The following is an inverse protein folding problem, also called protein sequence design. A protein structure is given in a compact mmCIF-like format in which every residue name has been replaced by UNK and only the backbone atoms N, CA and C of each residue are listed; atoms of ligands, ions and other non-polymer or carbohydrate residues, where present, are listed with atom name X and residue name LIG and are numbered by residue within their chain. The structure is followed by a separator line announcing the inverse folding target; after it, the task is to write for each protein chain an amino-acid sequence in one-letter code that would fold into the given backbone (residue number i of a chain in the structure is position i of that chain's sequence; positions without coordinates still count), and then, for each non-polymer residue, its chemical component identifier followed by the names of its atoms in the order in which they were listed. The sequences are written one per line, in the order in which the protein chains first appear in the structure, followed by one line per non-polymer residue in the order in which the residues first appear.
data_IF_426430950594
#
_entry.id   IF_426430950594
#
_cell.length_a   1.000
_cell.length_b   1.000
_cell.length_c   1.000
_cell.angle_alpha   90.00
_cell.angle_beta   90.00
_cell.angle_gamma   90.00
#
_symmetry.space_group_name_H-M   'P 1'
#
loop_
_entity.id
_entity.type
_entity.pdbx_description
1 polymer ?
#
# COMPACT_ATOMS: atom_id res chain seq x y z
N UNK A 1 20.86 72.67 71.41
CA UNK A 1 20.90 73.67 72.11
C UNK A 1 19.77 73.73 73.23
N UNK A 2 20.33 74.94 74.41
CA UNK A 2 19.71 75.30 75.26
C UNK A 2 18.88 76.68 75.21
N UNK A 3 17.64 76.45 75.67
CA UNK A 3 17.20 78.15 75.08
C UNK A 3 16.59 78.88 76.27
N UNK A 4 17.51 79.99 77.04
CA UNK A 4 17.25 80.77 77.79
C UNK A 4 16.76 81.79 78.12
N UNK A 5 15.98 81.86 78.61
CA UNK A 5 15.18 83.64 79.18
C UNK A 5 16.61 84.61 78.97
N UNK A 6 16.41 85.28 78.21
CA UNK A 6 17.11 86.40 79.04
C UNK A 6 17.24 87.60 79.50
N UNK A 7 15.41 87.19 80.24
CA UNK A 7 15.63 88.56 81.20
C UNK A 7 16.00 87.95 82.87
N UNK A 8 16.24 86.44 82.71
CA UNK A 8 16.20 86.15 84.50
C UNK A 8 17.36 85.06 83.82
N UNK A 9 18.13 84.62 83.10
CA UNK A 9 19.15 84.31 82.41
C UNK A 9 19.13 82.29 83.05
N UNK A 10 17.60 82.12 83.43
CA UNK A 10 17.06 80.58 83.84
C UNK A 10 17.41 79.64 82.11
N UNK A 11 17.28 78.24 81.83
CA UNK A 11 16.65 77.65 81.34
C UNK A 11 15.11 77.97 80.95
N UNK A 12 14.88 78.07 79.62
CA UNK A 12 13.15 78.40 79.19
C UNK A 12 12.22 76.81 79.83
N UNK A 13 12.73 76.04 80.40
CA UNK A 13 12.32 75.30 80.66
C UNK A 13 12.11 75.24 82.26
N UNK A 14 13.08 76.08 82.77
CA UNK A 14 13.58 75.79 84.32
C UNK A 14 11.92 76.65 84.93
N UNK A 15 11.70 77.25 85.83
CA UNK A 15 11.22 77.51 86.27
C UNK A 15 11.84 79.02 87.09
N UNK A 16 11.92 80.41 86.75
CA UNK A 16 12.65 81.66 87.09
C UNK A 16 12.32 81.56 88.03
N UNK A 17 14.26 82.26 88.79
CA UNK A 17 14.24 81.85 90.46
C UNK A 17 13.99 83.10 90.89
N UNK A 18 12.63 83.27 91.72
CA UNK A 18 12.57 84.58 92.93
C UNK A 18 11.16 84.71 92.08
N UNK A 19 10.15 84.04 91.92
CA UNK A 19 8.87 83.37 91.74
C UNK A 19 8.12 82.96 92.34
N UNK A 20 7.21 82.91 93.54
CA UNK A 20 6.98 81.82 94.57
C UNK A 20 5.66 81.60 94.23
N UNK A 21 5.12 82.39 93.42
CA UNK A 21 3.39 81.98 92.93
C UNK A 21 3.61 80.76 91.84
N UNK A 22 2.42 80.05 92.12
CA UNK A 22 2.47 78.25 91.96
C UNK A 22 1.64 78.46 90.11
N UNK A 23 1.91 79.74 89.55
CA UNK A 23 1.55 79.47 88.27
C UNK A 23 2.41 78.72 87.57
N UNK A 24 1.53 77.80 86.23
CA UNK A 24 1.78 77.45 85.63
C UNK A 24 3.23 78.21 83.91
N UNK A 25 4.24 77.22 84.60
CA UNK A 25 5.79 77.54 83.49
C UNK A 25 5.26 77.88 82.14
N UNK A 26 4.67 78.83 81.53
CA UNK A 26 4.49 79.37 80.17
C UNK A 26 5.59 80.26 79.72
N UNK A 27 6.01 79.46 78.50
CA UNK A 27 6.69 80.06 77.04
C UNK A 27 6.31 80.75 76.30
N UNK A 28 6.55 82.35 75.50
CA UNK A 28 5.97 83.02 75.09
C UNK A 28 7.09 83.08 74.02
N UNK A 29 6.84 82.70 72.63
CA UNK A 29 7.62 83.58 71.46
C UNK A 29 6.82 84.85 71.11
N UNK A 30 7.59 85.86 71.37
CA UNK A 30 6.66 87.23 70.77
C UNK A 30 6.87 87.12 69.35
N UNK A 31 5.75 88.29 69.05
CA UNK A 31 6.29 87.94 67.26
C UNK A 31 7.75 88.99 66.59
N UNK A 32 8.47 88.98 67.18
CA UNK A 32 9.61 89.27 66.98
C UNK A 32 10.49 87.82 67.06
N UNK A 33 10.16 87.07 67.12
CA UNK A 33 10.90 85.39 67.18
C UNK A 33 11.78 85.30 68.89
N UNK A 34 10.99 86.62 69.55
CA UNK A 34 12.58 85.77 71.04
C UNK A 34 11.03 85.63 71.76
N UNK A 35 12.14 84.48 72.60
CA UNK A 35 11.12 83.23 73.37
C UNK A 35 11.70 83.81 74.48
N UNK A 36 10.65 83.98 76.07
CA UNK A 36 10.60 84.50 77.04
C UNK A 36 9.95 83.33 78.32
N UNK A 37 9.67 83.35 79.30
CA UNK A 37 9.21 82.94 80.07
C UNK A 37 7.62 84.25 79.83
N UNK A 38 6.93 83.71 80.30
CA UNK A 38 5.62 84.47 80.08
C UNK A 38 5.53 85.59 81.44
N UNK A 39 5.84 85.11 82.14
CA UNK A 39 6.11 85.78 83.85
C UNK A 39 7.36 86.91 83.67
N UNK A 40 8.25 86.27 83.16
CA UNK A 40 9.42 87.60 83.09
C UNK A 40 9.43 88.67 82.10
N UNK A 41 8.62 88.27 80.56
CA UNK A 41 8.06 89.75 79.86
C UNK A 41 7.04 90.26 80.49
N UNK A 42 5.87 89.64 81.12
CA UNK A 42 4.84 90.28 81.48
C UNK A 42 5.67 91.36 83.04
N UNK A 43 6.80 91.02 83.25
CA UNK A 43 7.13 91.68 84.61
C UNK A 43 8.47 92.80 84.26
N UNK A 44 8.84 92.27 82.94
CA UNK A 44 9.63 93.59 82.27
C UNK A 44 8.78 94.56 81.64
N UNK A 45 7.65 94.53 81.15
CA UNK A 45 6.90 95.36 80.63
C UNK A 45 6.24 96.53 81.62
N UNK A 46 5.39 95.74 82.52
CA UNK A 46 5.66 96.52 83.91
C UNK A 46 6.40 97.49 84.42
N UNK A 47 7.66 96.66 84.92
CA UNK A 47 8.75 97.59 84.88
C UNK A 47 9.12 98.41 84.47
N UNK A 48 8.92 98.66 83.35
CA UNK A 48 9.15 99.79 82.28
C UNK A 48 7.94 100.75 82.07
N UNK A 49 7.33 100.77 83.18
CA UNK A 49 6.10 101.83 82.95
C UNK A 49 4.99 101.30 81.42
N UNK A 50 5.13 100.15 81.14
CA UNK A 50 4.36 100.26 79.60
C UNK A 50 3.06 99.19 80.13
N UNK A 51 1.94 99.33 79.46
CA UNK A 51 0.35 98.85 79.50
C UNK A 51 0.67 97.27 79.67
N UNK A 52 0.13 96.48 80.53
CA UNK A 52 0.07 94.83 80.59
C UNK A 52 0.27 94.02 79.73
N UNK A 53 -0.06 94.58 77.97
CA UNK A 53 -0.50 94.01 77.15
C UNK A 53 0.44 94.16 75.81
N UNK A 54 1.61 95.50 76.05
CA UNK A 54 2.54 96.15 74.63
C UNK A 54 3.49 96.54 75.19
N UNK A 55 4.58 96.02 74.80
CA UNK A 55 6.02 97.09 75.49
C UNK A 55 7.18 96.77 74.34
N UNK A 56 8.17 97.17 74.55
CA UNK A 56 8.92 97.08 73.70
C UNK A 56 9.95 95.68 74.18
N UNK A 57 10.15 94.56 73.51
CA UNK A 57 11.00 93.70 73.57
C UNK A 57 12.22 94.02 74.10
N UNK A 58 13.16 92.83 74.91
CA UNK A 58 13.94 93.23 75.75
C UNK A 58 15.42 93.23 74.56
N UNK A 59 15.29 91.90 73.86
CA UNK A 59 16.10 91.78 72.76
C UNK A 59 16.71 92.95 72.16
N UNK A 60 15.48 93.34 70.89
CA UNK A 60 15.69 93.84 69.82
C UNK A 60 15.16 95.24 70.07
N UNK A 61 14.21 95.49 70.75
CA UNK A 61 13.39 97.06 71.06
C UNK A 61 12.20 96.87 70.25
N UNK A 62 11.68 95.83 69.66
CA UNK A 62 10.60 95.84 68.65
C UNK A 62 9.26 96.06 69.71
N UNK A 63 8.24 96.91 69.02
CA UNK A 63 7.23 96.57 70.04
C UNK A 63 6.44 95.88 69.48
N UNK A 64 6.31 95.04 71.01
CA UNK A 64 5.52 94.01 70.51
C UNK A 64 3.84 93.93 71.63
N UNK A 65 3.49 92.75 71.35
CA UNK A 65 1.71 92.89 72.33
C UNK A 65 2.00 91.81 72.21
N UNK A 66 1.92 91.43 74.30
CA UNK A 66 2.06 89.84 74.87
C UNK A 66 0.59 88.70 74.48
N UNK A 67 -0.09 89.54 74.43
CA UNK A 67 -1.36 88.86 73.74
C UNK A 67 -1.26 88.11 72.69
N UNK A 68 -0.49 88.06 71.47
CA UNK A 68 -0.17 87.73 70.26
C UNK A 68 0.83 87.08 70.12
N UNK A 69 1.69 87.15 71.47
CA UNK A 69 2.42 85.99 71.30
C UNK A 69 2.22 84.81 71.30
N UNK A 70 2.93 83.57 70.61
CA UNK A 70 2.87 82.36 70.52
C UNK A 70 3.42 81.46 71.53
N UNK A 71 2.24 81.08 72.10
CA UNK A 71 2.88 80.03 73.08
C UNK A 71 3.52 78.90 72.80
N UNK A 72 4.23 78.45 73.36
CA UNK A 72 5.62 77.16 72.70
C UNK A 72 5.31 75.79 73.08
N UNK A 73 4.02 75.93 74.13
CA UNK A 73 3.95 74.22 74.95
C UNK A 73 2.08 74.51 75.37
N UNK A 74 1.32 73.54 74.47
CA UNK A 74 0.11 73.16 74.78
C UNK A 74 0.10 73.39 76.59
N UNK A 75 -0.64 74.18 76.80
CA UNK A 75 -1.19 74.60 77.93
C UNK A 75 -1.82 72.92 79.04
N UNK A 76 -0.94 72.61 80.01
CA UNK A 76 -2.17 71.78 80.22
C UNK A 76 -3.70 71.34 81.01
N UNK A 77 -3.99 72.50 79.67
CA UNK A 77 -5.99 72.80 79.58
C UNK A 77 -5.93 71.60 78.74
N UNK A 78 -8.02 71.63 78.67
CA UNK A 78 -8.34 71.05 78.16
C UNK A 78 -8.26 70.95 76.19
N UNK A 79 -7.84 72.17 75.85
CA UNK A 79 -7.38 72.73 74.52
C UNK A 79 -6.65 72.15 74.05
N UNK A 80 -5.09 71.71 74.97
CA UNK A 80 -3.96 71.14 74.87
C UNK A 80 -4.05 69.59 74.31
N UNK A 81 -5.25 69.47 75.45
CA UNK A 81 -4.85 67.75 75.62
C UNK A 81 -5.97 67.34 73.90
N UNK A 82 -6.83 68.16 73.39
CA UNK A 82 -7.62 68.14 72.64
C UNK A 82 -6.81 68.25 71.42
N UNK A 83 -5.58 69.06 71.07
CA UNK A 83 -4.79 69.09 70.08
C UNK A 83 -4.22 68.20 69.94
N UNK A 84 -3.15 67.51 70.99
CA UNK A 84 -2.51 66.37 71.19
C UNK A 84 -3.26 64.93 70.71
N UNK A 85 -4.39 64.53 71.00
CA UNK A 85 -5.31 64.03 70.86
C UNK A 85 -5.53 63.82 69.18
N UNK A 86 -6.16 65.01 68.70
CA UNK A 86 -6.45 65.39 66.93
C UNK A 86 -4.55 64.61 66.79
N UNK A 87 -3.40 65.06 67.24
CA UNK A 87 -2.05 65.15 66.21
C UNK A 87 -1.99 63.59 66.56
N UNK A 88 -2.30 63.03 67.55
CA UNK A 88 -2.25 61.41 67.71
C UNK A 88 -3.51 60.51 66.82
N UNK A 89 -4.38 60.96 66.74
CA UNK A 89 -5.47 60.03 65.41
C UNK A 89 -4.74 60.58 63.93
N UNK A 90 -4.43 61.80 64.04
CA UNK A 90 -3.80 62.34 62.16
C UNK A 90 -2.46 61.26 62.03
N UNK A 91 -1.76 61.23 63.36
CA UNK A 91 -0.56 60.26 63.36
C UNK A 91 -0.90 59.10 62.81
N UNK A 92 -1.94 58.16 63.37
CA UNK A 92 -2.75 56.65 63.52
C UNK A 92 -2.84 56.73 62.00
N UNK A 93 -4.27 57.26 61.58
CA UNK A 93 -4.30 58.01 59.75
C UNK A 93 -3.30 57.74 58.84
N UNK A 94 -2.27 58.28 59.04
CA UNK A 94 -1.08 58.53 58.11
C UNK A 94 -0.14 57.55 58.12
N UNK A 95 -0.36 56.58 59.14
CA UNK A 95 0.38 55.21 58.92
C UNK A 95 -0.67 53.96 58.53
N UNK A 96 -2.29 54.40 58.97
CA UNK A 96 -2.95 53.11 57.93
C UNK A 96 -2.84 53.93 56.66
N UNK A 97 -3.03 54.98 55.94
CA UNK A 97 -2.97 55.90 54.65
C UNK A 97 -1.22 55.21 53.85
N UNK A 98 -0.47 55.03 54.82
CA UNK A 98 0.29 54.67 54.16
C UNK A 98 1.10 52.97 54.12
N UNK A 99 0.31 52.62 55.04
CA UNK A 99 0.15 50.77 54.68
C UNK A 99 -0.54 50.49 53.42
N UNK A 100 -1.73 51.49 53.26
CA UNK A 100 -2.80 50.89 52.51
C UNK A 100 -2.12 51.67 51.26
N UNK A 101 -1.18 52.41 50.79
CA UNK A 101 -0.53 52.55 49.47
C UNK A 101 0.46 51.59 49.38
N UNK A 102 1.57 51.10 50.11
CA UNK A 102 2.02 49.89 50.37
C UNK A 102 1.19 48.68 49.65
N UNK A 103 0.23 48.84 50.25
CA UNK A 103 -0.50 47.15 49.48
C UNK A 103 -1.12 47.85 48.03
N UNK A 104 -1.37 49.11 47.77
CA UNK A 104 -1.53 49.37 45.91
C UNK A 104 -0.83 49.36 45.94
N UNK A 105 0.74 50.21 45.65
CA UNK A 105 1.97 49.56 45.12
C UNK A 105 2.31 48.24 44.91
N UNK A 106 2.25 47.21 45.59
CA UNK A 106 2.10 45.68 45.39
C UNK A 106 0.69 45.10 44.70
N UNK A 107 -0.14 45.43 44.32
CA UNK A 107 -1.47 45.09 43.96
C UNK A 107 -1.07 45.63 42.36
N UNK A 108 -0.45 46.90 41.99
CA UNK A 108 -0.24 47.25 40.76
C UNK A 108 1.14 46.74 40.10
N UNK A 109 2.04 45.78 41.22
CA UNK A 109 2.92 45.15 40.61
C UNK A 109 2.63 43.99 40.07
N UNK A 110 1.58 43.53 40.59
CA UNK A 110 1.22 42.19 40.26
C UNK A 110 -0.02 41.94 38.73
N UNK A 111 -0.83 43.42 38.68
CA UNK A 111 -0.91 43.43 37.70
C UNK A 111 -0.61 43.90 36.22
N UNK A 112 1.00 44.53 36.69
CA UNK A 112 1.95 44.61 35.90
C UNK A 112 2.36 43.39 35.02
N UNK A 113 2.74 42.18 36.07
CA UNK A 113 3.24 41.61 35.84
C UNK A 113 2.19 40.52 34.97
N UNK A 114 0.99 40.47 35.71
CA UNK A 114 -0.15 39.92 34.76
C UNK A 114 -0.30 40.15 33.52
N UNK A 115 -0.27 41.30 32.93
CA UNK A 115 -0.43 42.02 31.94
C UNK A 115 0.98 41.83 30.72
N UNK A 116 1.66 41.64 31.37
CA UNK A 116 3.02 41.32 30.90
C UNK A 116 2.72 39.81 30.08
N UNK A 117 2.16 38.79 31.51
CA UNK A 117 2.12 37.45 30.76
C UNK A 117 1.06 37.34 29.93
N UNK A 118 0.08 37.99 30.31
CA UNK A 118 -0.82 38.16 29.28
C UNK A 118 -0.52 38.38 27.96
N UNK A 119 0.25 39.44 27.61
CA UNK A 119 0.88 39.72 26.18
C UNK A 119 2.12 38.89 25.58
N UNK A 120 2.77 38.10 26.44
CA UNK A 120 3.48 37.24 26.12
C UNK A 120 2.92 35.79 25.45
N UNK A 121 1.49 35.03 26.43
CA UNK A 121 0.93 34.32 25.89
C UNK A 121 0.51 34.70 24.54
N UNK A 122 -0.39 35.78 24.18
CA UNK A 122 -1.19 35.98 23.24
C UNK A 122 0.17 36.06 21.80
N UNK A 123 1.09 36.47 22.22
CA UNK A 123 2.66 36.51 21.09
C UNK A 123 2.85 34.98 20.91
N UNK A 124 2.75 34.09 21.74
CA UNK A 124 3.26 32.62 21.53
C UNK A 124 1.36 31.98 20.96
N UNK A 125 0.72 32.54 20.95
CA UNK A 125 -0.65 32.03 20.59
C UNK A 125 -0.83 32.43 19.18
N UNK A 126 -0.46 33.72 18.75
CA UNK A 126 -0.18 33.86 17.45
C UNK A 126 0.69 33.50 16.01
N UNK A 127 2.49 33.19 17.19
CA UNK A 127 3.25 31.96 16.81
C UNK A 127 2.85 30.84 16.51
N UNK A 128 1.98 30.26 17.07
CA UNK A 128 1.20 28.96 17.00
C UNK A 128 0.38 28.71 15.63
N UNK A 129 -0.53 29.89 15.85
CA UNK A 129 -1.16 30.19 14.47
C UNK A 129 -0.69 29.96 13.12
N UNK A 130 0.39 30.85 13.17
CA UNK A 130 1.30 30.91 11.62
C UNK A 130 1.68 29.33 11.63
N UNK A 131 2.53 28.85 12.20
CA UNK A 131 2.74 27.50 12.39
C UNK A 131 1.96 26.91 12.09
N UNK A 132 0.83 26.74 12.71
CA UNK A 132 -0.44 25.60 12.37
C UNK A 132 -0.68 26.17 10.79
N UNK A 133 -0.91 27.90 10.15
CA UNK A 133 -1.70 28.28 8.60
C UNK A 133 -0.29 27.57 8.04
N UNK A 134 1.05 27.29 7.96
CA UNK A 134 1.62 26.90 7.47
C UNK A 134 2.18 25.44 7.28
N UNK A 135 1.95 24.54 8.60
CA UNK A 135 1.51 23.06 8.42
C UNK A 135 0.29 22.39 7.56
N UNK A 136 -0.79 23.00 7.50
CA UNK A 136 -1.72 23.01 6.36
C UNK A 136 -1.61 23.37 4.84
N UNK A 137 -0.75 24.61 5.01
CA UNK A 137 0.03 24.63 3.37
C UNK A 137 0.50 24.06 3.09
N UNK A 138 1.26 22.93 3.69
CA UNK A 138 2.25 22.01 3.94
C UNK A 138 1.72 20.46 3.65
N UNK A 139 0.13 20.17 4.28
CA UNK A 139 -0.33 19.41 3.62
C UNK A 139 -0.65 19.26 2.09
N UNK A 140 -1.95 20.07 2.22
CA UNK A 140 -2.33 20.93 0.94
C UNK A 140 -1.24 20.29 0.12
N UNK A 141 -0.08 20.72 -0.29
CA UNK A 141 0.95 20.63 -1.44
C UNK A 141 1.22 19.42 -1.74
N UNK A 142 1.60 18.42 -0.45
CA UNK A 142 1.80 16.78 -0.53
C UNK A 142 0.24 16.28 -0.80
N UNK A 143 -1.28 16.44 -0.71
CA UNK A 143 -2.24 16.09 -0.84
C UNK A 143 -2.34 16.49 -2.63
N UNK A 144 -1.68 17.53 -3.10
CA UNK A 144 -1.65 17.64 -4.56
C UNK A 144 -1.02 16.79 -5.04
N UNK A 145 0.57 16.64 -4.50
CA UNK A 145 1.34 15.81 -5.21
C UNK A 145 1.00 14.56 -5.16
N UNK A 146 -0.13 13.66 -4.39
CA UNK A 146 -0.95 12.21 -4.18
C UNK A 146 -1.43 12.24 -4.83
N UNK A 147 -2.48 13.20 -5.37
CA UNK A 147 -3.77 13.32 -6.01
C UNK A 147 -3.02 13.29 -7.76
N UNK A 148 -1.58 13.72 -8.23
CA UNK A 148 -0.89 13.92 -9.48
C UNK A 148 -0.26 12.23 -9.77
N UNK A 149 0.33 11.65 -8.69
CA UNK A 149 0.85 10.12 -8.60
C UNK A 149 -0.28 9.57 -8.96
N UNK A 150 -1.48 9.47 -8.26
CA UNK A 150 -2.92 8.63 -8.56
C UNK A 150 -3.23 8.53 -9.96
N UNK A 151 -3.14 9.83 -10.60
CA UNK A 151 -3.80 9.99 -11.79
C UNK A 151 -2.41 9.61 -13.05
N UNK A 152 -1.33 9.60 -12.36
CA UNK A 152 -0.37 9.06 -13.34
C UNK A 152 -0.30 7.67 -13.43
N UNK A 153 -0.64 7.12 -12.47
CA UNK A 153 -0.61 5.17 -12.20
C UNK A 153 -2.31 5.01 -12.67
N UNK A 154 -3.29 5.59 -12.53
CA UNK A 154 -4.37 4.97 -13.78
C UNK A 154 -4.00 5.31 -14.70
N UNK A 155 -3.24 6.49 -15.67
CA UNK A 155 -2.96 6.34 -16.93
C UNK A 155 -2.39 5.19 -17.31
N UNK A 156 -0.91 4.73 -16.30
CA UNK A 156 -0.59 3.26 -16.35
C UNK A 156 -1.23 2.45 -16.40
N UNK A 157 -2.24 2.27 -15.27
CA UNK A 157 -3.35 1.04 -15.33
C UNK A 157 -4.29 0.96 -16.60
N UNK A 158 -4.20 2.18 -16.89
CA UNK A 158 -5.60 2.26 -18.78
C UNK A 158 -4.56 1.60 -19.42
N UNK A 159 -2.93 1.80 -20.00
CA UNK A 159 -2.14 1.55 -20.92
C UNK A 159 -2.13 0.03 -20.66
N UNK A 160 -1.77 -0.26 -19.72
CA UNK A 160 -1.18 -1.76 -19.61
C UNK A 160 -2.92 -2.69 -19.97
N UNK A 161 -3.78 -2.48 -19.02
CA UNK A 161 -5.26 -2.62 -19.58
C UNK A 161 -5.44 -2.98 -21.20
N UNK A 162 -5.21 -2.03 -21.79
CA UNK A 162 -5.58 -2.17 -22.61
C UNK A 162 -4.37 -2.63 -24.05
N UNK A 163 -3.29 -3.02 -23.70
CA UNK A 163 -1.77 -3.75 -23.73
C UNK A 163 -2.68 -4.98 -23.78
N UNK A 164 -2.91 -5.60 -22.66
CA UNK A 164 -3.75 -6.95 -22.12
C UNK A 164 -4.72 -7.36 -23.08
N UNK A 165 -5.78 -6.33 -23.46
CA UNK A 165 -6.84 -6.76 -23.86
C UNK A 165 -6.16 -7.06 -25.32
N UNK A 166 -5.26 -6.27 -25.73
CA UNK A 166 -4.77 -6.60 -27.50
C UNK A 166 -4.32 -7.90 -27.61
N UNK A 167 -3.68 -8.13 -26.67
CA UNK A 167 -2.97 -9.63 -26.53
C UNK A 167 -3.76 -10.68 -26.08
N UNK A 168 -4.90 -10.66 -25.49
CA UNK A 168 -6.25 -11.69 -25.38
C UNK A 168 -6.53 -12.02 -26.75
N UNK A 169 -7.13 -10.66 -27.10
CA UNK A 169 -7.44 -11.00 -28.71
C UNK A 169 -6.68 -11.46 -29.58
N UNK A 170 -5.38 -10.76 -29.65
CA UNK A 170 -4.70 -11.86 -30.75
C UNK A 170 -4.51 -13.50 -30.30
N UNK A 171 -4.24 -13.35 -29.42
CA UNK A 171 -4.45 -15.38 -28.96
C UNK A 171 -5.91 -15.64 -29.28
N UNK A 172 -6.87 -15.32 -29.28
CA UNK A 172 -8.15 -15.68 -29.33
C UNK A 172 -8.36 -15.89 -31.09
N UNK A 173 -7.76 -15.08 -31.72
CA UNK A 173 -7.29 -15.30 -33.25
C UNK A 173 -6.83 -16.29 -33.14
N UNK A 174 -5.99 -16.63 -33.11
CA UNK A 174 -4.97 -17.41 -33.24
C UNK A 174 -5.86 -18.81 -32.77
N UNK A 175 -6.09 -18.63 -32.04
CA UNK A 175 -7.13 -20.05 -30.91
C UNK A 175 -8.00 -20.45 -32.49
N UNK A 176 -8.62 -19.54 -32.71
CA UNK A 176 -9.76 -19.74 -33.66
C UNK A 176 -9.15 -20.21 -34.92
N UNK A 177 -7.82 -19.93 -35.58
CA UNK A 177 -7.19 -19.98 -36.62
C UNK A 177 -6.98 -21.64 -36.11
N UNK A 178 -6.43 -21.85 -35.84
CA UNK A 178 -5.50 -23.25 -34.68
C UNK A 178 -7.35 -24.14 -34.69
N UNK A 179 -8.45 -24.21 -34.40
CA UNK A 179 -9.71 -24.35 -34.70
C UNK A 179 -10.19 -25.00 -36.35
N UNK A 180 -10.01 -23.63 -36.91
CA UNK A 180 -10.88 -23.93 -38.38
C UNK A 180 -9.13 -24.85 -39.03
N UNK A 181 -8.25 -24.99 -38.50
CA UNK A 181 -6.89 -25.83 -39.43
C UNK A 181 -7.35 -27.54 -39.05
N UNK A 182 -7.56 -27.74 -37.91
CA UNK A 182 -7.89 -29.06 -37.30
C UNK A 182 -9.45 -29.55 -37.89
N UNK A 183 -10.55 -28.54 -37.76
CA UNK A 183 -11.45 -28.81 -38.66
C UNK A 183 -11.55 -29.25 -39.84
N UNK A 184 -10.40 -28.50 -40.78
CA UNK A 184 -10.17 -29.11 -42.10
C UNK A 184 -9.18 -30.00 -42.15
N UNK A 185 -8.05 -30.48 -41.40
CA UNK A 185 -7.84 -31.82 -41.37
C UNK A 185 -8.05 -32.64 -41.09
N UNK A 186 -9.51 -32.83 -39.86
CA UNK A 186 -10.45 -33.72 -40.01
C UNK A 186 -11.36 -34.44 -41.17
N UNK A 187 -11.11 -33.25 -42.17
CA UNK A 187 -12.28 -33.30 -43.30
C UNK A 187 -11.38 -34.19 -44.30
N UNK A 188 -10.51 -33.28 -44.41
CA UNK A 188 -8.48 -34.19 -45.46
C UNK A 188 -8.90 -35.48 -44.97
N UNK A 189 -8.73 -35.81 -43.42
CA UNK A 189 -8.15 -37.15 -43.02
C UNK A 189 -9.91 -38.39 -43.88
N UNK A 190 -10.80 -37.47 -43.39
CA UNK A 190 -12.01 -38.51 -43.86
C UNK A 190 -12.35 -38.42 -45.64
N UNK A 191 -12.05 -37.48 -46.21
CA UNK A 191 -11.86 -37.50 -47.71
C UNK A 191 -10.82 -38.81 -48.13
N UNK A 192 -9.51 -38.83 -47.32
CA UNK A 192 -8.64 -39.75 -48.10
C UNK A 192 -8.83 -40.86 -47.53
N UNK A 193 -9.52 -41.42 -46.49
CA UNK A 193 -10.06 -42.54 -46.09
C UNK A 193 -11.57 -43.06 -47.19
N UNK A 194 -12.35 -41.89 -47.28
CA UNK A 194 -13.15 -42.44 -48.81
C UNK A 194 -12.81 -42.96 -50.29
N UNK A 195 -11.37 -41.84 -50.28
CA UNK A 195 -10.19 -41.97 -50.98
C UNK A 195 -9.54 -43.74 -51.40
N UNK A 196 -9.52 -44.11 -50.09
CA UNK A 196 -8.78 -45.20 -49.72
C UNK A 196 -9.51 -46.66 -50.25
N UNK A 197 -10.83 -46.28 -49.48
CA UNK A 197 -12.02 -47.40 -49.70
C UNK A 197 -12.50 -47.48 -51.20
N UNK A 198 -12.59 -46.28 -51.74
CA UNK A 198 -13.20 -46.72 -53.11
C UNK A 198 -12.03 -47.19 -53.49
N UNK A 199 -10.64 -46.96 -53.57
CA UNK A 199 -9.89 -47.69 -54.39
C UNK A 199 -9.38 -49.28 -53.99
N UNK A 200 -9.70 -49.35 -52.64
CA UNK A 200 -9.70 -51.38 -51.76
C UNK A 200 -11.12 -51.84 -52.91
N UNK A 201 -11.96 -51.26 -52.56
CA UNK A 201 -13.26 -51.87 -53.83
C UNK A 201 -13.10 -52.08 -55.18
N UNK A 202 -12.39 -50.90 -56.26
CA UNK A 202 -11.98 -50.75 -57.19
C UNK A 202 -10.79 -52.07 -57.28
N UNK A 203 -9.96 -52.38 -56.34
CA UNK A 203 -9.09 -53.48 -56.48
C UNK A 203 -9.89 -55.13 -55.97
N UNK A 204 -10.28 -54.82 -55.38
CA UNK A 204 -11.24 -56.35 -55.35
C UNK A 204 -11.97 -56.53 -56.59
N UNK A 205 -12.78 -55.70 -56.89
CA UNK A 205 -13.23 -55.69 -58.64
C UNK A 205 -12.63 -56.19 -60.00
N UNK A 206 -11.21 -55.58 -59.40
CA UNK A 206 -10.00 -56.33 -60.47
C UNK A 206 -9.76 -57.58 -60.21
N UNK A 207 -9.59 -58.21 -58.69
CA UNK A 207 -9.25 -59.50 -58.46
C UNK A 207 -10.24 -60.23 -59.15
N UNK A 208 -11.90 -59.75 -58.63
CA UNK A 208 -12.61 -60.70 -59.31
C UNK A 208 -12.61 -60.66 -60.64
N UNK A 209 -12.36 -59.76 -61.66
CA UNK A 209 -12.55 -59.96 -63.16
C UNK A 209 -11.20 -60.88 -63.22
N UNK A 210 -9.96 -61.22 -62.71
CA UNK A 210 -9.15 -61.26 -63.01
C UNK A 210 -9.25 -62.66 -62.83
N UNK A 211 -9.77 -63.36 -61.58
CA UNK A 211 -10.20 -64.72 -61.10
C UNK A 211 -11.29 -65.36 -62.52
N UNK A 212 -12.68 -64.53 -62.89
CA UNK A 212 -13.27 -65.10 -63.98
C UNK A 212 -12.10 -64.90 -65.22
N UNK A 213 -11.52 -64.17 -65.15
CA UNK A 213 -10.71 -64.61 -66.66
C UNK A 213 -9.62 -65.59 -66.84
N UNK A 214 -9.25 -65.70 -65.62
CA UNK A 214 -8.27 -67.12 -65.41
C UNK A 214 -8.99 -68.30 -65.63
N UNK A 215 -10.27 -68.38 -64.83
CA UNK A 215 -11.42 -69.69 -64.55
C UNK A 215 -11.94 -69.20 -66.44
N UNK A 216 -12.15 -68.72 -66.91
CA UNK A 216 -12.39 -69.06 -68.49
C UNK A 216 -11.51 -69.53 -69.31
N UNK A 217 -10.20 -68.78 -69.49
CA UNK A 217 -8.55 -69.13 -69.79
C UNK A 217 -8.62 -71.01 -69.36
N UNK A 218 -8.82 -71.48 -68.18
CA UNK A 218 -8.60 -72.83 -67.58
C UNK A 218 -9.66 -73.79 -68.29
N UNK A 219 -11.06 -73.29 -68.63
CA UNK A 219 -12.15 -73.70 -68.98
C UNK A 219 -12.01 -73.93 -71.00
N UNK A 220 -11.80 -72.97 -71.50
CA UNK A 220 -10.83 -72.65 -72.80
C UNK A 220 -9.56 -74.20 -72.79
N UNK A 221 -9.12 -74.04 -72.18
CA UNK A 221 -8.09 -75.09 -72.08
C UNK A 221 -8.33 -76.35 -71.75
N UNK A 222 -8.91 -76.74 -71.37
CA UNK A 222 -9.87 -77.73 -70.95
C UNK A 222 -10.93 -78.51 -72.26
N UNK A 223 -11.70 -77.32 -72.98
CA UNK A 223 -12.22 -77.80 -73.86
C UNK A 223 -11.45 -78.16 -75.22
N UNK A 224 -10.47 -77.38 -75.40
CA UNK A 224 -9.60 -77.54 -76.27
C UNK A 224 -8.44 -79.09 -75.92
N UNK A 225 -8.59 -79.61 -75.14
CA UNK A 225 -8.08 -80.56 -74.54
C UNK A 225 -8.87 -81.82 -74.85
N UNK A 226 -10.23 -81.50 -74.37
CA UNK A 226 -11.46 -82.62 -74.94
C UNK A 226 -11.56 -82.60 -76.66
N UNK A 227 -11.53 -81.86 -76.86
CA UNK A 227 -11.71 -81.72 -78.44
C UNK A 227 -10.74 -82.74 -79.05
N UNK A 228 -9.01 -82.17 -78.88
CA UNK A 228 -8.37 -82.89 -79.26
C UNK A 228 -8.40 -84.35 -78.69
N UNK A 229 -8.80 -85.10 -77.65
CA UNK A 229 -9.28 -86.44 -77.07
C UNK A 229 -10.51 -87.11 -77.88
N UNK A 230 -11.24 -85.89 -78.21
CA UNK A 230 -12.65 -86.38 -78.94
C UNK A 230 -12.26 -86.66 -80.71
N UNK A 231 -11.00 -85.83 -81.10
CA UNK A 231 -10.21 -86.24 -82.34
C UNK A 231 -9.51 -87.76 -82.96
N UNK A 232 -9.25 -87.33 -81.82
CA UNK A 232 -7.90 -88.87 -80.90
C UNK A 232 -8.88 -90.02 -80.82
N UNK A 233 -10.47 -90.15 -80.15
CA UNK A 233 -10.92 -91.14 -80.16
C UNK A 233 -11.79 -91.29 -82.29
N UNK A 234 -11.88 -90.17 -82.54
CA UNK A 234 -12.53 -90.60 -83.52
C UNK A 234 -11.47 -90.79 -84.54
N UNK A 235 -10.03 -91.26 -84.46
CA UNK A 235 -9.12 -91.67 -85.15
C UNK A 235 -8.97 -93.12 -84.69
N UNK A 236 -9.15 -93.19 -83.66
CA UNK A 236 -9.26 -94.55 -83.17
C UNK A 236 -10.55 -95.68 -83.75
N UNK A 237 -11.61 -94.66 -83.71
CA UNK A 237 -13.25 -95.60 -84.51
C UNK A 237 -12.72 -95.48 -85.49
N UNK A 238 -11.72 -94.78 -86.09
CA UNK A 238 -11.84 -94.84 -87.90
C UNK A 238 -10.86 -96.28 -87.85
N UNK A 239 -9.94 -96.53 -86.99
CA UNK A 239 -8.58 -97.63 -87.06
C UNK A 239 -9.71 -98.58 -87.24
N UNK A 240 -10.67 -98.56 -85.33
CA UNK A 240 -11.15 -99.80 -85.83
C UNK A 240 -12.33 -100.58 -86.34
N UNK A 241 -12.79 -99.64 -87.41
CA UNK A 241 -13.52 -99.21 -88.52
C UNK A 241 -12.75 -100.00 -89.65
N UNK A 242 -11.66 -99.85 -89.69
CA UNK A 242 -11.05 -100.34 -90.71
C UNK A 242 -10.15 -101.90 -90.00
N UNK A 243 -10.42 -102.43 -89.42
CA UNK A 243 -10.24 -103.85 -89.32
C UNK A 243 -11.31 -104.85 -89.29
N UNK A 244 -11.85 -105.38 -89.80
CA UNK A 244 -12.64 -106.70 -89.20
C UNK A 244 -11.62 -107.24 -88.91
N UNK A 245 -11.69 -107.26 -87.47
CA UNK A 245 -10.86 -108.60 -86.79
C UNK A 245 -11.86 -109.80 -85.77
N UNK A 246 -11.99 -110.96 -86.37
CA UNK A 246 -12.62 -111.77 -86.19
C UNK A 246 -13.94 -111.84 -86.53
N UNK A 247 -14.62 -112.72 -87.18
CA UNK A 247 -15.07 -114.50 -87.73
C UNK A 247 -14.20 -114.96 -88.72
N UNK A 248 -13.72 -116.74 -87.80
CA UNK A 248 -13.00 -117.43 -88.33
C UNK A 248 -11.60 -117.44 -88.75
N UNK A 249 -10.70 -117.23 -88.17
CA UNK A 249 -10.50 -119.13 -86.90
C UNK A 249 -10.71 -120.29 -88.64
N UNK A 250 -9.30 -119.88 -89.00
CA UNK A 250 -8.49 -121.81 -89.20
C UNK A 250 -7.46 -121.87 -89.33
N UNK A 251 -6.59 -122.04 -87.84
CA UNK A 251 -5.25 -122.62 -88.35
C UNK A 251 -4.01 -121.21 -87.97
N UNK A 252 -3.79 -120.85 -86.99
CA UNK A 252 -2.49 -120.64 -86.42
C UNK A 252 -2.01 -121.11 -85.24
N UNK A 253 -1.03 -121.77 -85.36
CA UNK A 253 -0.59 -122.51 -84.16
C UNK A 253 -0.39 -121.50 -82.29
N UNK A 254 -0.41 -122.82 -81.20
CA UNK A 254 -0.32 -121.96 -79.97
C UNK A 254 0.88 -121.06 -79.41
N UNK A 255 1.05 -120.13 -80.31
CA UNK A 255 1.44 -119.12 -79.93
C UNK A 255 1.52 -117.58 -79.83
N UNK A 256 0.03 -117.19 -80.85
CA UNK A 256 -0.70 -116.08 -81.03
C UNK A 256 -1.39 -116.05 -79.86
N UNK A 257 -2.28 -117.00 -79.46
CA UNK A 257 -2.88 -116.95 -78.12
C UNK A 257 -1.80 -116.62 -76.56
N UNK A 258 -1.07 -116.63 -76.51
CA UNK A 258 -0.41 -116.17 -75.58
C UNK A 258 -0.02 -114.81 -75.93
N UNK A 259 0.26 -114.54 -77.56
CA UNK A 259 0.52 -112.74 -77.33
C UNK A 259 -0.91 -111.87 -77.16
N UNK A 260 -2.01 -112.39 -77.70
CA UNK A 260 -2.77 -111.75 -77.28
C UNK A 260 -3.10 -111.77 -75.39
N UNK A 261 -3.23 -112.69 -75.04
CA UNK A 261 -3.10 -112.75 -73.42
C UNK A 261 -1.93 -112.04 -73.02
N UNK A 262 -0.98 -111.54 -73.30
CA UNK A 262 0.06 -111.23 -72.77
C UNK A 262 -0.14 -109.52 -73.36
N UNK A 263 -0.89 -109.03 -74.22
CA UNK A 263 -1.48 -107.44 -74.42
C UNK A 263 -2.58 -107.14 -73.67
N UNK A 264 -3.57 -108.12 -73.34
CA UNK A 264 -4.53 -108.15 -72.44
C UNK A 264 -4.23 -107.97 -71.01
N UNK A 265 -3.48 -108.50 -70.50
CA UNK A 265 -2.55 -108.55 -69.17
C UNK A 265 -1.79 -106.94 -69.34
N UNK A 266 -1.19 -106.89 -70.47
CA UNK A 266 -0.36 -105.34 -70.28
C UNK A 266 -1.31 -104.61 -70.32
N UNK A 267 -2.66 -104.44 -70.74
CA UNK A 267 -3.75 -103.11 -70.81
C UNK A 267 -4.53 -103.49 -69.26
N UNK A 268 -4.63 -104.29 -68.88
CA UNK A 268 -5.46 -104.52 -67.45
C UNK A 268 -4.09 -103.95 -66.74
N UNK A 269 -2.98 -104.04 -66.56
CA UNK A 269 -1.64 -103.51 -66.04
C UNK A 269 -2.27 -102.11 -65.85
N UNK A 270 -2.22 -101.53 -67.34
CA UNK A 270 -1.85 -99.88 -67.52
C UNK A 270 -3.01 -99.50 -66.94
N UNK A 271 -4.22 -100.08 -67.38
CA UNK A 271 -5.71 -99.43 -66.74
C UNK A 271 -6.03 -99.92 -64.98
N UNK A 272 -5.40 -100.46 -64.12
CA UNK A 272 -4.99 -100.50 -62.96
C UNK A 272 -3.92 -99.30 -62.47
N UNK A 273 -2.55 -98.90 -63.25
CA UNK A 273 -1.90 -98.16 -62.67
C UNK A 273 -2.85 -96.21 -63.17
N UNK A 274 -3.18 -96.65 -63.89
CA UNK A 274 -3.91 -94.96 -64.33
C UNK A 274 -5.19 -95.06 -63.13
N UNK A 275 -6.29 -96.14 -62.76
CA UNK A 275 -7.06 -95.61 -61.71
C UNK A 275 -6.34 -95.82 -60.14
N UNK A 276 -4.83 -96.34 -60.04
CA UNK A 276 -4.23 -96.03 -59.05
C UNK A 276 -3.53 -94.20 -58.97
N UNK A 277 -3.35 -93.66 -60.39
CA UNK A 277 -3.13 -92.11 -60.00
C UNK A 277 -4.37 -91.39 -60.01
N UNK A 278 -5.05 -91.76 -60.38
CA UNK A 278 -6.83 -90.75 -60.20
C UNK A 278 -7.11 -90.78 -58.33
N UNK A 279 -6.97 -91.88 -58.46
CA UNK A 279 -7.15 -92.15 -56.33
C UNK A 279 -5.73 -90.97 -55.80
N UNK A 280 -4.84 -91.29 -56.10
CA UNK A 280 -3.58 -90.53 -55.25
C UNK A 280 -4.19 -89.19 -55.65
N UNK A 281 -4.67 -88.29 -57.03
CA UNK A 281 -5.16 -87.11 -57.36
C UNK A 281 -6.00 -87.02 -56.32
N UNK A 282 -7.32 -87.44 -56.48
CA UNK A 282 -8.31 -87.30 -55.08
C UNK A 282 -7.77 -87.43 -53.92
N UNK A 283 -7.03 -88.37 -53.57
CA UNK A 283 -6.56 -87.91 -52.38
C UNK A 283 -6.02 -86.77 -52.11
N UNK A 284 -4.71 -86.17 -53.10
CA UNK A 284 -4.13 -84.84 -52.90
C UNK A 284 -5.03 -83.69 -52.59
N UNK A 285 -6.19 -83.79 -53.30
CA UNK A 285 -6.90 -82.61 -53.60
C UNK A 285 -7.97 -82.89 -52.51
N UNK A 286 -7.79 -83.61 -51.55
CA UNK A 286 -8.86 -83.97 -50.26
C UNK A 286 -7.82 -83.13 -49.17
N UNK A 287 -7.09 -83.25 -49.36
CA UNK A 287 -5.76 -82.59 -48.43
C UNK A 287 -5.72 -81.42 -48.53
N UNK A 288 -5.80 -80.43 -49.83
CA UNK A 288 -5.48 -79.34 -49.94
C UNK A 288 -7.16 -78.77 -50.02
N UNK A 289 -8.29 -79.61 -49.31
CA UNK A 289 -9.23 -78.70 -49.16
C UNK A 289 -9.30 -78.55 -47.65
N UNK A 290 -8.79 -79.68 -46.81
CA UNK A 290 -8.56 -79.54 -45.21
C UNK A 290 -7.67 -78.21 -45.13
N UNK A 291 -6.74 -77.96 -45.52
CA UNK A 291 -5.73 -76.19 -45.97
C UNK A 291 -6.70 -75.33 -46.28
N UNK A 292 -7.53 -74.95 -45.33
CA UNK A 292 -8.36 -73.83 -45.78
C UNK A 292 -7.81 -72.80 -44.84
N UNK A 293 -7.76 -71.67 -44.90
CA UNK A 293 -6.75 -70.71 -44.14
C UNK A 293 -7.50 -70.14 -42.68
N UNK A 294 -6.53 -70.64 -42.04
CA UNK A 294 -6.16 -70.28 -40.52
C UNK A 294 -5.64 -68.91 -41.09
N UNK A 295 -6.84 -67.52 -40.23
CA UNK A 295 -6.47 -66.61 -40.24
C UNK A 295 -7.89 -65.45 -39.53
N UNK A 296 -8.45 -65.77 -38.74
CA UNK A 296 -9.32 -64.83 -37.60
C UNK A 296 -8.31 -64.49 -36.58
N UNK A 297 -7.24 -64.81 -36.44
CA UNK A 297 -6.08 -64.82 -35.00
C UNK A 297 -5.54 -63.26 -35.20
N UNK A 298 -5.01 -62.80 -36.21
CA UNK A 298 -4.39 -61.68 -36.32
C UNK A 298 -5.23 -60.02 -36.52
N UNK A 299 -6.57 -60.45 -36.63
CA UNK A 299 -7.67 -59.30 -36.17
C UNK A 299 -7.39 -58.58 -34.27
N UNK A 300 -7.06 -59.73 -33.79
CA UNK A 300 -7.16 -59.58 -32.40
C UNK A 300 -6.28 -58.79 -31.83
N UNK A 301 -4.76 -59.01 -32.41
CA UNK A 301 -3.41 -58.71 -32.05
C UNK A 301 -3.22 -57.44 -32.35
N UNK A 302 -4.17 -56.68 -33.13
CA UNK A 302 -4.20 -54.85 -33.76
C UNK A 302 -4.70 -54.31 -32.78
N UNK A 303 -6.19 -54.73 -32.32
CA UNK A 303 -6.76 -53.85 -31.59
C UNK A 303 -6.22 -54.01 -29.91
N UNK A 304 -5.11 -54.43 -28.94
CA UNK A 304 -4.84 -54.38 -27.97
C UNK A 304 -3.74 -53.39 -28.07
N UNK A 305 -2.37 -53.30 -29.35
CA UNK A 305 -2.07 -52.02 -29.12
C UNK A 305 -2.51 -51.18 -29.43
N UNK A 306 -3.52 -50.59 -30.30
CA UNK A 306 -4.65 -49.20 -29.80
C UNK A 306 -5.20 -48.91 -28.82
N UNK A 307 -5.51 -49.27 -27.68
CA UNK A 307 -6.05 -49.15 -26.53
C UNK A 307 -4.95 -48.61 -25.60
N UNK A 308 -3.75 -48.87 -25.13
CA UNK A 308 -2.96 -48.81 -24.60
C UNK A 308 -2.15 -47.13 -24.79
N UNK A 309 -1.99 -46.89 -25.97
CA UNK A 309 -1.70 -45.94 -26.18
C UNK A 309 -2.57 -44.52 -25.91
N UNK A 310 -4.32 -44.42 -25.62
CA UNK A 310 -4.89 -43.39 -25.77
C UNK A 310 -4.77 -43.32 -23.86
N UNK A 311 -3.94 -43.77 -22.89
CA UNK A 311 -4.29 -43.85 -21.59
C UNK A 311 -3.14 -43.08 -20.79
N UNK A 312 -1.40 -42.92 -21.97
CA UNK A 312 -0.69 -41.96 -21.35
C UNK A 312 -0.39 -40.60 -21.47
N UNK A 313 -1.92 -39.81 -22.56
CA UNK A 313 -1.69 -38.63 -22.83
C UNK A 313 -2.55 -37.42 -22.04
N UNK A 314 -2.92 -37.55 -21.36
CA UNK A 314 -3.37 -36.66 -20.37
C UNK A 314 -2.89 -36.42 -19.07
N UNK A 315 -1.70 -35.64 -18.70
CA UNK A 315 -1.12 -35.53 -17.50
C UNK A 315 -0.13 -34.36 -17.55
N UNK A 316 -0.70 -33.08 -17.95
CA UNK A 316 0.10 -32.06 -17.65
C UNK A 316 -1.36 -30.43 -18.23
N UNK A 317 -1.73 -30.15 -16.93
CA UNK A 317 -2.15 -28.79 -16.46
C UNK A 317 -2.93 -28.56 -15.46
N UNK A 318 -2.95 -27.65 -14.56
CA UNK A 318 -3.57 -27.01 -13.18
C UNK A 318 -2.83 -27.80 -12.73
N UNK A 319 -2.16 -27.19 -11.34
CA UNK A 319 -2.78 -25.77 -10.86
C UNK A 319 -2.04 -25.09 -9.40
N UNK A 320 -1.38 -24.01 -9.31
CA UNK A 320 -1.49 -23.91 -8.11
C UNK A 320 -0.91 -21.89 -7.78
N UNK A 321 -2.31 -21.37 -8.28
CA UNK A 321 -1.89 -20.37 -7.46
C UNK A 321 -2.06 -20.04 -5.80
N UNK A 322 -1.34 -19.66 -5.06
CA UNK A 322 -1.35 -20.18 -3.47
C UNK A 322 -1.45 -17.86 -3.64
N UNK A 323 -2.30 -17.41 -3.53
CA UNK A 323 -2.61 -16.34 -2.64
C UNK A 323 -3.54 -16.78 -1.55
N UNK A 324 -3.63 -15.53 -0.25
CA UNK A 324 -4.29 -15.92 1.09
C UNK A 324 -3.54 -16.24 1.89
N UNK A 325 -2.81 -15.10 3.24
CA UNK A 325 -3.23 -14.19 3.76
C UNK A 325 -2.71 -14.89 5.10
N UNK A 326 -2.04 -14.29 6.15
CA UNK A 326 -1.75 -14.31 7.29
C UNK A 326 -1.36 -13.08 7.97
N UNK A 327 -1.96 -12.10 8.14
CA UNK A 327 -1.76 -11.25 8.99
C UNK A 327 -2.79 -11.61 10.17
N UNK A 328 -2.17 -11.55 11.31
CA UNK A 328 -3.61 -11.97 12.17
C UNK A 328 -3.39 -10.60 13.22
N UNK A 329 -4.30 -9.86 13.08
CA UNK A 329 -4.82 -8.79 13.67
C UNK A 329 -5.24 -9.17 15.38
N UNK A 330 -4.31 -9.53 16.10
CA UNK A 330 -4.63 -9.04 17.42
C UNK A 330 -5.04 -8.03 17.66
N UNK A 331 -6.54 -7.77 18.21
CA UNK A 331 -6.72 -6.57 18.85
C UNK A 331 -6.80 -6.50 20.44
N UNK A 332 -6.33 -6.22 21.21
CA UNK A 332 -6.44 -6.30 22.44
C UNK A 332 -6.14 -5.06 23.03
N UNK A 333 -7.77 -4.39 23.80
CA UNK A 333 -7.55 -3.22 24.40
C UNK A 333 -6.97 -1.78 23.71
N UNK A 334 -7.41 -1.48 22.81
CA UNK A 334 -6.95 0.67 22.47
C UNK A 334 -6.05 0.59 22.38
N UNK A 335 -4.69 -0.01 22.10
CA UNK A 335 -3.94 0.73 22.08
C UNK A 335 -3.07 0.46 20.58
N UNK A 336 -2.62 1.18 19.65
CA UNK A 336 -2.46 1.10 18.37
C UNK A 336 -0.95 0.65 18.95
N UNK A 337 -0.27 -0.51 18.46
CA UNK A 337 1.57 -0.32 18.82
C UNK A 337 1.77 -0.91 17.37
N UNK A 338 2.84 -0.49 16.36
CA UNK A 338 3.28 -0.51 15.51
C UNK A 338 4.69 -1.46 16.03
N UNK A 339 4.58 -2.42 16.18
CA UNK A 339 5.73 -3.43 16.32
C UNK A 339 6.54 -3.17 14.48
N UNK A 340 7.47 -2.86 14.59
CA UNK A 340 8.89 -2.86 13.53
C UNK A 340 9.53 -3.99 14.03
N UNK A 341 9.69 -5.04 13.25
CA UNK A 341 10.89 -5.76 13.62
C UNK A 341 11.81 -5.40 12.46
N UNK A 342 12.61 -5.31 12.68
CA UNK A 342 13.78 -4.80 11.73
C UNK A 342 15.43 -4.59 12.19
N UNK A 343 16.05 -5.65 12.24
CA UNK A 343 16.96 -6.01 12.54
C UNK A 343 17.90 -5.46 11.25
N UNK A 344 18.24 -4.09 11.77
CA UNK A 344 19.00 -3.27 10.27
C UNK A 344 20.00 -2.62 11.30
N UNK A 345 21.29 -2.89 11.10
CA UNK A 345 23.17 -2.99 11.00
C UNK A 345 22.53 -1.34 10.86
N UNK A 346 22.79 -0.01 11.67
CA UNK A 346 22.73 1.35 11.36
C UNK A 346 24.51 1.49 11.12
N UNK A 347 24.84 1.69 10.13
CA UNK A 347 26.41 2.29 9.83
C UNK A 347 26.18 3.64 10.19
N UNK A 348 26.00 4.55 11.20
CA UNK A 348 26.67 5.72 11.52
C UNK A 348 28.19 6.20 10.23
N UNK A 349 27.84 6.41 9.29
CA UNK A 349 29.12 7.03 9.25
C UNK A 349 29.02 8.92 8.91
N UNK A 350 30.06 9.25 9.36
CA UNK A 350 30.30 10.32 9.47
C UNK A 350 29.64 11.73 8.41
N UNK A 351 28.95 12.41 8.24
CA UNK A 351 29.50 13.41 7.37
C UNK A 351 29.71 14.45 8.00
N UNK A 352 31.17 14.88 7.72
CA UNK A 352 32.28 15.66 7.63
C UNK A 352 31.49 17.00 7.23
N UNK A 353 32.07 18.13 7.77
CA UNK A 353 31.63 19.53 7.25
C UNK A 353 32.53 20.00 6.49
N UNK A 354 31.68 20.72 5.38
CA UNK A 354 32.11 21.63 4.53
C UNK A 354 31.65 23.11 3.86
N UNK A 355 31.45 23.97 4.97
CA UNK A 355 31.55 25.55 5.25
C UNK A 355 32.03 25.89 4.07
N UNK A 356 31.60 26.77 2.96
CA UNK A 356 32.35 27.74 1.94
C UNK A 356 31.29 29.09 2.33
N UNK A 357 31.99 29.91 2.43
CA UNK A 357 31.26 31.21 2.39
C UNK A 357 31.04 31.74 0.86
N UNK A 358 30.12 32.10 0.93
CA UNK A 358 29.66 33.02 -0.16
C UNK A 358 28.65 34.57 0.07
N UNK A 359 29.97 35.53 0.19
CA UNK A 359 29.60 37.17 0.60
C UNK A 359 29.18 37.36 -1.16
N UNK A 360 27.97 37.81 -1.44
CA UNK A 360 27.44 39.01 -2.30
C UNK A 360 26.58 40.26 -1.57
N UNK A 361 26.93 41.42 -1.24
CA UNK A 361 26.81 42.63 -1.35
C UNK A 361 25.67 42.74 -2.46
N UNK A 362 24.86 43.31 -2.61
CA UNK A 362 24.53 44.48 -3.81
C UNK A 362 23.24 45.31 -3.57
N UNK A 363 23.30 46.20 -2.45
CA UNK A 363 22.39 47.00 -2.50
C UNK A 363 21.80 47.85 -3.90
N UNK A 364 20.46 47.93 -4.38
CA UNK A 364 19.96 48.91 -4.83
C UNK A 364 18.88 49.57 -3.91
N UNK A 365 18.92 50.49 -3.99
CA UNK A 365 18.03 51.69 -3.55
C UNK A 365 17.35 51.89 -4.66
N UNK A 366 15.73 51.92 -4.59
CA UNK A 366 15.77 53.41 -5.46
C UNK A 366 14.49 54.21 -5.45
N UNK A 367 15.04 55.50 -4.80
CA UNK A 367 13.94 56.13 -4.29
C UNK A 367 12.90 56.47 -5.40
N UNK A 368 11.62 56.69 -4.84
CA UNK A 368 10.66 57.39 -5.81
C UNK A 368 9.59 58.03 -4.67
N UNK A 369 8.74 59.08 -4.03
CA UNK A 369 8.24 59.76 -2.94
C UNK A 369 6.59 59.41 -4.04
N UNK A 370 5.76 59.53 -3.28
CA UNK A 370 4.73 60.91 -3.61
C UNK A 370 3.40 60.53 -2.81
N UNK A 371 2.67 61.62 -1.99
CA UNK A 371 1.61 61.91 -1.88
C UNK A 371 0.21 60.82 -1.84
N UNK A 372 -0.29 61.55 -0.80
CA UNK A 372 -2.00 61.47 -0.25
C UNK A 372 -3.03 60.27 -0.38
N UNK A 373 -3.50 59.93 0.04
CA UNK A 373 -5.02 59.67 0.88
C UNK A 373 -5.25 60.63 1.75
N UNK A 374 -5.97 61.80 1.79
CA UNK A 374 -7.08 61.70 2.33
C UNK A 374 -7.71 61.56 2.37
N UNK A 375 -9.19 60.71 3.44
CA UNK A 375 -10.39 60.56 2.99
C UNK A 375 -11.03 60.21 4.23
N UNK A 376 -11.78 61.15 4.91
CA UNK A 376 -12.76 61.66 6.24
C UNK A 376 -12.74 60.81 7.46
#
# INVERSE_FOLDING_TARGET
MSLVCTICRDLLTERPQGLEDAGELMIIALQCGHIFHDCCIKQWFLKNGQNDAQGACPCCKTVVVISQGLRLFPSGDEEGQAIAEKISQAKEQFEQLKESRGEIDQLNMILEEMGCQLENEKLEHEVLKFEHAQKLSEIDELQRQLEEQVKINESKDNNWKGIVDKTIGEKEAILQQIMEKEALEQRLIGDRKQLEDSYAKKILDLEKKLEVEASNKESIKIRMMEQTHLNEIKHYENLLKREPMVDMACQTDGRDAALLQARLVSYKSCLLHMQSEVRLLESEYEKLQQLQPIDDSFGSLMNDALNKSIILGNSSSNESSHHVDDNDLIVIDNKMIISSSGDGDFNIRDIEDSSTMGTNEHEEYSDAPLWAIDVD
#
